data_IF_564364115401
#
_entry.id   IF_564364115401
#
_cell.length_a   1.000
_cell.length_b   1.000
_cell.length_c   1.000
_cell.angle_alpha   90.00
_cell.angle_beta   90.00
_cell.angle_gamma   90.00
#
_symmetry.space_group_name_H-M   'P 1'
#
loop_
_entity.id
_entity.type
_entity.pdbx_description
1 polymer ?
#
# COMPACT_ATOMS: atom_id res chain seq x y z
N UNK A 1 -15.54 -9.19 -25.16
CA UNK A 1 -15.08 -8.33 -24.07
C UNK A 1 -14.12 -9.54 -23.11
N UNK A 2 -13.00 -9.66 -22.81
CA UNK A 2 -12.45 -10.98 -22.61
C UNK A 2 -12.22 -10.37 -20.80
N UNK A 3 -12.88 -10.81 -19.84
CA UNK A 3 -13.13 -10.42 -18.48
C UNK A 3 -11.71 -11.04 -18.02
N UNK A 4 -11.17 -10.23 -17.36
CA UNK A 4 -9.71 -11.03 -16.46
C UNK A 4 -10.09 -12.34 -15.59
N UNK A 5 -9.02 -12.85 -15.49
CA UNK A 5 -8.72 -13.97 -14.86
C UNK A 5 -9.58 -14.12 -13.40
N UNK A 6 -10.38 -14.69 -13.06
CA UNK A 6 -11.34 -14.91 -11.74
C UNK A 6 -10.87 -14.68 -10.71
N UNK A 7 -9.41 -15.30 -10.07
CA UNK A 7 -9.08 -15.22 -9.49
C UNK A 7 -7.67 -13.87 -9.47
N UNK A 8 -8.09 -13.04 -10.47
CA UNK A 8 -6.95 -11.51 -10.26
C UNK A 8 -8.68 -10.93 -10.14
N UNK A 9 -9.46 -10.95 -10.47
CA UNK A 9 -10.82 -10.28 -10.47
C UNK A 9 -11.35 -10.17 -8.55
N UNK A 10 -11.03 -11.45 -8.26
CA UNK A 10 -10.97 -11.69 -6.48
C UNK A 10 -10.49 -10.45 -5.92
N UNK A 11 -8.97 -10.81 -6.36
CA UNK A 11 -8.12 -9.95 -5.70
C UNK A 11 -7.93 -8.44 -5.64
N UNK A 12 -8.39 -8.08 -6.86
CA UNK A 12 -8.62 -6.51 -6.80
C UNK A 12 -10.06 -6.14 -6.44
N UNK A 13 -10.78 -6.76 -6.59
CA UNK A 13 -12.40 -6.30 -5.70
C UNK A 13 -12.07 -6.32 -4.31
N UNK A 14 -12.05 -7.24 -4.36
CA UNK A 14 -11.00 -7.31 -2.73
C UNK A 14 -10.14 -6.31 -1.91
N UNK A 15 -9.37 -6.41 -2.80
CA UNK A 15 -8.10 -5.06 -2.50
C UNK A 15 -9.03 -3.98 -2.43
N UNK A 16 -9.52 -3.64 -3.34
CA UNK A 16 -10.22 -2.10 -3.19
C UNK A 16 -11.05 -2.17 -1.94
N UNK A 17 -11.95 -2.39 -1.71
CA UNK A 17 -12.92 -3.21 -1.16
C UNK A 17 -12.17 -2.69 0.58
N UNK A 18 -11.07 -3.57 0.66
CA UNK A 18 -10.17 -3.01 1.70
C UNK A 18 -9.62 -1.79 2.30
N UNK A 19 -9.17 -1.11 0.84
CA UNK A 19 -8.92 0.37 0.87
C UNK A 19 -10.01 1.21 1.44
N UNK A 20 -11.03 0.87 0.28
CA UNK A 20 -12.36 1.85 1.24
C UNK A 20 -12.51 1.81 2.25
N UNK A 21 -12.16 0.17 3.43
CA UNK A 21 -12.84 0.40 4.43
C UNK A 21 -11.49 0.78 5.16
N UNK A 22 -10.57 1.04 4.67
CA UNK A 22 -9.01 1.53 5.27
C UNK A 22 -9.52 2.79 5.62
N UNK A 23 -9.85 3.72 4.66
CA UNK A 23 -9.78 4.97 4.70
C UNK A 23 -11.00 5.44 5.49
N UNK A 24 -12.12 4.70 5.53
CA UNK A 24 -13.53 4.74 6.51
C UNK A 24 -12.84 4.93 8.05
N UNK A 25 -12.12 3.30 8.11
CA UNK A 25 -11.71 3.63 9.75
C UNK A 25 -10.51 4.62 9.47
N UNK A 26 -10.12 5.53 8.87
CA UNK A 26 -8.79 6.12 9.21
C UNK A 26 -9.57 7.76 9.47
N UNK A 27 -11.14 7.88 9.18
CA UNK A 27 -11.31 8.87 9.13
C UNK A 27 -11.89 9.33 10.60
N UNK A 28 -12.67 7.57 11.00
CA UNK A 28 -13.62 7.48 11.88
C UNK A 28 -12.37 7.89 12.83
N UNK A 29 -11.45 7.10 13.03
CA UNK A 29 -10.20 6.96 13.96
C UNK A 29 -9.46 8.47 14.47
N UNK A 30 -9.68 9.35 12.97
CA UNK A 30 -9.01 10.78 13.45
C UNK A 30 -10.32 11.86 14.27
N UNK A 31 -11.53 11.46 13.51
CA UNK A 31 -12.89 12.09 14.26
C UNK A 31 -12.70 11.80 15.79
N UNK A 32 -12.21 10.29 16.18
CA UNK A 32 -12.38 9.71 17.70
C UNK A 32 -11.27 10.95 17.92
N UNK A 33 -9.97 10.94 17.68
CA UNK A 33 -9.19 12.07 18.12
C UNK A 33 -9.20 13.50 18.22
N UNK A 34 -10.08 13.85 17.47
CA UNK A 34 -10.85 15.53 17.76
C UNK A 34 -11.50 15.35 18.96
N UNK A 35 -13.19 14.58 19.19
CA UNK A 35 -13.57 14.63 20.03
C UNK A 35 -13.18 13.94 21.52
N UNK A 36 -11.83 13.32 21.78
CA UNK A 36 -10.97 12.96 22.49
C UNK A 36 -10.27 14.16 23.04
N UNK A 37 -10.12 15.60 22.34
CA UNK A 37 -9.55 16.23 22.19
C UNK A 37 -7.90 16.33 22.29
N UNK A 38 -7.63 14.94 21.47
CA UNK A 38 -5.95 14.59 21.16
C UNK A 38 -5.87 15.37 20.22
N UNK A 39 -5.73 16.47 19.48
CA UNK A 39 -5.35 17.31 18.73
C UNK A 39 -4.14 17.22 18.08
N UNK A 40 -2.77 16.72 18.41
CA UNK A 40 -1.78 15.87 18.10
C UNK A 40 -1.72 14.76 16.91
N UNK A 41 -2.43 13.98 17.60
CA UNK A 41 -2.91 12.59 16.63
C UNK A 41 -3.63 13.00 15.58
N UNK A 42 -5.12 13.88 15.96
CA UNK A 42 -5.67 14.37 15.04
C UNK A 42 -4.55 14.99 13.83
N UNK A 43 -4.07 15.89 13.96
CA UNK A 43 -3.74 16.57 12.78
C UNK A 43 -2.36 15.68 12.19
N UNK A 44 -1.69 14.70 13.35
CA UNK A 44 -1.00 13.70 12.28
C UNK A 44 -1.54 12.68 11.06
N UNK A 45 -3.06 11.93 11.52
CA UNK A 45 -3.51 11.53 10.69
C UNK A 45 -4.28 11.90 9.96
N UNK A 46 -4.71 13.37 9.56
CA UNK A 46 -5.32 13.93 8.44
C UNK A 46 -4.13 14.70 7.55
N UNK A 47 -2.49 14.88 8.34
CA UNK A 47 -1.42 15.40 7.68
C UNK A 47 -1.04 13.89 6.81
N UNK A 48 -1.08 12.54 7.22
CA UNK A 48 -0.98 10.92 6.63
C UNK A 48 -2.12 10.86 5.51
N UNK A 49 -3.53 11.33 5.87
CA UNK A 49 -4.29 10.97 4.94
C UNK A 49 -3.86 12.03 3.70
N UNK A 50 -3.68 13.30 3.68
CA UNK A 50 -3.57 14.53 2.98
C UNK A 50 -1.94 13.92 2.22
N UNK A 51 -1.14 13.69 2.55
CA UNK A 51 -0.07 12.95 2.03
C UNK A 51 -0.15 12.05 0.54
N UNK A 52 -1.00 10.64 1.40
CA UNK A 52 -1.80 9.99 0.78
C UNK A 52 -2.37 10.38 -0.65
N UNK A 53 -3.35 11.70 -0.26
CA UNK A 53 -3.95 11.87 -1.49
C UNK A 53 -3.20 12.65 -2.46
N UNK A 54 -2.20 13.71 -1.87
CA UNK A 54 -1.28 14.62 -2.78
C UNK A 54 -0.60 13.44 -3.83
N UNK A 55 0.18 12.48 -3.08
CA UNK A 55 1.21 11.58 -3.83
C UNK A 55 0.09 10.59 -5.06
N UNK A 56 -1.13 10.51 -4.65
CA UNK A 56 -2.02 9.84 -5.35
C UNK A 56 -2.66 10.64 -6.82
N UNK A 57 -2.41 11.42 -6.75
CA UNK A 57 -2.78 12.87 -7.66
C UNK A 57 -1.72 13.13 -8.18
N UNK A 58 -0.31 12.94 -7.87
CA UNK A 58 0.71 13.51 -8.07
C UNK A 58 1.13 12.35 -9.43
N UNK A 59 0.63 11.04 -8.77
CA UNK A 59 0.91 9.63 -10.02
C UNK A 59 0.03 9.72 -11.09
N UNK A 60 -1.67 10.18 -10.52
CA UNK A 60 -2.52 10.56 -11.42
C UNK A 60 -1.89 11.38 -12.94
N UNK A 61 -1.25 12.28 -12.88
CA UNK A 61 -0.81 13.43 -13.13
C UNK A 61 -0.28 13.10 -13.92
N UNK A 62 1.36 12.45 -13.22
CA UNK A 62 2.67 11.81 -14.17
C UNK A 62 1.80 10.62 -15.42
N UNK A 63 0.86 10.10 -14.75
CA UNK A 63 0.12 8.73 -15.87
C UNK A 63 -0.79 9.38 -17.01
N UNK A 64 -1.08 10.65 -16.51
CA UNK A 64 -2.06 10.92 -17.84
C UNK A 64 -1.59 12.40 -18.38
N UNK A 65 -0.40 12.36 -18.25
CA UNK A 65 0.15 14.49 -18.23
C UNK A 65 0.19 14.00 -20.08
N UNK A 66 0.22 13.03 -20.79
CA UNK A 66 0.40 13.31 -22.15
C UNK A 66 -0.98 12.99 -22.87
N UNK A 67 -2.03 12.77 -22.05
CA UNK A 67 -3.35 12.67 -22.38
C UNK A 67 -4.17 14.49 -22.56
N UNK A 68 -3.43 15.25 -22.05
CA UNK A 68 -4.20 16.26 -21.85
C UNK A 68 -5.21 16.46 -20.50
N UNK A 69 -4.94 17.67 -19.94
CA UNK A 69 -5.83 18.23 -18.97
C UNK A 69 -6.94 17.29 -18.37
N UNK A 70 -8.08 17.56 -19.34
CA UNK A 70 -8.99 16.47 -18.98
C UNK A 70 -9.78 15.76 -18.72
N UNK A 71 -8.09 14.48 -19.42
CA UNK A 71 -8.45 13.22 -18.65
C UNK A 71 -7.44 12.93 -17.25
N UNK A 72 -6.48 14.11 -16.96
CA UNK A 72 -6.19 14.28 -15.52
C UNK A 72 -7.11 14.55 -14.30
N UNK A 73 -7.94 15.42 -14.99
CA UNK A 73 -9.18 16.33 -13.95
C UNK A 73 -10.00 14.79 -13.62
N UNK A 74 -10.08 14.27 -14.57
CA UNK A 74 -11.49 12.76 -14.78
C UNK A 74 -10.86 12.02 -13.63
N UNK A 75 -9.42 11.98 -13.48
CA UNK A 75 -8.67 10.50 -12.74
C UNK A 75 -8.37 11.06 -12.00
N UNK A 76 -8.16 12.59 -11.41
CA UNK A 76 -8.04 13.00 -10.01
C UNK A 76 -9.13 13.55 -9.14
N UNK A 77 -10.33 13.33 -9.82
CA UNK A 77 -12.03 13.26 -9.12
C UNK A 77 -12.64 11.86 -7.95
N UNK A 78 -11.95 10.92 -8.76
CA UNK A 78 -12.37 9.62 -7.87
C UNK A 78 -10.89 9.39 -7.14
N UNK A 79 -9.45 10.27 -6.40
CA UNK A 79 -9.02 10.18 -6.08
C UNK A 79 -9.38 10.84 -4.80
N UNK A 80 -9.72 11.76 -4.92
CA UNK A 80 -10.25 13.21 -3.77
C UNK A 80 -11.16 12.45 -3.15
N UNK A 81 -12.45 11.72 -3.69
CA UNK A 81 -13.45 11.35 -3.10
C UNK A 81 -12.79 9.69 -2.41
N UNK A 82 -11.70 9.43 -2.84
CA UNK A 82 -11.39 8.21 -2.02
C UNK A 82 -12.20 6.71 -2.67
N UNK A 83 -12.37 7.17 -4.31
CA UNK A 83 -13.38 5.94 -4.56
C UNK A 83 -12.19 5.55 -5.52
N UNK A 84 -11.13 6.08 -5.70
CA UNK A 84 -9.70 5.56 -6.97
C UNK A 84 -9.59 4.11 -7.06
N UNK A 85 -9.56 3.23 -6.09
CA UNK A 85 -9.30 1.71 -6.15
C UNK A 85 -10.81 1.17 -6.38
N UNK A 86 -11.61 1.60 -6.10
CA UNK A 86 -12.98 0.73 -7.03
C UNK A 86 -12.75 1.11 -8.49
N UNK A 87 -12.59 2.26 -8.81
CA UNK A 87 -12.53 2.92 -10.02
C UNK A 87 -11.08 1.53 -11.18
N UNK A 88 -10.37 1.72 -10.00
CA UNK A 88 -9.41 0.72 -10.77
C UNK A 88 -9.57 -0.47 -10.99
N UNK A 89 -9.92 -1.04 -9.93
CA UNK A 89 -10.75 -2.55 -9.87
C UNK A 89 -11.30 -2.85 -10.79
N UNK A 90 -13.02 -2.30 -11.05
CA UNK A 90 -13.48 -2.17 -11.85
C UNK A 90 -12.48 -1.84 -13.54
N UNK A 91 -11.98 -1.13 -13.83
CA UNK A 91 -10.99 -0.95 -14.98
C UNK A 91 -10.38 -2.09 -15.44
N UNK A 92 -9.88 -2.67 -14.55
CA UNK A 92 -8.58 -4.15 -14.59
C UNK A 92 -10.11 -5.36 -14.80
N UNK A 93 -11.04 -5.57 -13.92
CA UNK A 93 -12.14 -6.10 -14.01
C UNK A 93 -12.59 -6.31 -15.64
N UNK A 94 -13.23 -4.97 -16.26
CA UNK A 94 -13.19 -5.18 -17.76
C UNK A 94 -12.18 -5.73 -18.62
N UNK A 95 -11.21 -5.18 -18.28
CA UNK A 95 -9.75 -5.78 -18.99
C UNK A 95 -9.42 -4.77 -19.64
N UNK A 96 -9.54 -3.42 -19.08
CA UNK A 96 -8.99 -2.05 -19.84
C UNK A 96 -7.31 -2.11 -20.02
N UNK A 97 -7.12 -2.08 -21.80
CA UNK A 97 -6.11 -1.98 -22.05
C UNK A 97 -5.31 -1.02 -21.46
N UNK A 98 -3.90 -0.38 -21.68
CA UNK A 98 -3.15 1.30 -21.98
C UNK A 98 -3.49 1.44 -22.83
N UNK A 99 -3.68 2.90 -22.99
CA UNK A 99 -4.06 4.15 -23.57
C UNK A 99 -2.97 4.55 -24.29
N UNK A 100 -2.90 4.83 -25.57
CA UNK A 100 -1.89 5.05 -25.70
C UNK A 100 -1.08 6.94 -25.44
N UNK A 101 -0.03 6.98 -24.66
CA UNK A 101 0.37 8.10 -23.80
C UNK A 101 -0.01 8.22 -22.22
N UNK A 102 -0.74 6.48 -21.69
CA UNK A 102 -0.33 5.97 -20.45
C UNK A 102 1.09 5.92 -19.98
N UNK A 103 1.96 5.98 -19.34
CA UNK A 103 2.59 5.85 -18.78
C UNK A 103 2.76 4.04 -18.43
N UNK A 104 2.07 3.51 -17.82
CA UNK A 104 1.87 2.05 -17.39
C UNK A 104 0.48 1.34 -17.71
N UNK A 105 0.44 0.59 -17.57
CA UNK A 105 -0.86 0.04 -17.83
C UNK A 105 -1.94 -0.43 -16.24
N UNK A 106 -2.84 -0.78 -16.36
CA UNK A 106 -3.81 -0.37 -15.45
C UNK A 106 -3.73 -1.35 -13.94
N UNK A 107 -3.66 -2.64 -14.11
CA UNK A 107 -2.50 -3.13 -12.92
C UNK A 107 -1.38 -2.38 -12.35
N UNK A 108 -0.59 -2.48 -12.97
CA UNK A 108 0.96 -1.55 -12.83
C UNK A 108 0.22 0.00 -12.27
N UNK A 109 -0.87 0.46 -12.65
CA UNK A 109 -1.10 1.57 -12.10
C UNK A 109 -1.79 1.56 -10.57
N UNK A 110 -2.84 0.51 -10.65
CA UNK A 110 -3.46 0.36 -8.98
C UNK A 110 -2.12 -0.43 -8.06
N UNK A 111 -1.35 -0.98 -8.68
CA UNK A 111 0.28 -1.35 -8.04
C UNK A 111 0.63 -0.26 -7.31
N UNK A 112 1.18 0.82 -7.84
CA UNK A 112 1.89 2.00 -7.43
C UNK A 112 0.97 2.87 -6.48
N UNK A 113 -0.54 3.05 -6.94
CA UNK A 113 -1.37 3.40 -5.57
C UNK A 113 -2.10 3.05 -4.47
N UNK A 114 -1.66 1.20 -4.69
CA UNK A 114 -1.70 1.22 -3.34
C UNK A 114 -0.41 0.82 -2.90
N UNK A 115 0.77 1.08 -3.24
CA UNK A 115 2.07 1.37 -2.59
C UNK A 115 1.93 2.46 -1.88
N UNK A 116 1.21 3.84 -2.82
CA UNK A 116 1.66 4.82 -1.89
C UNK A 116 0.72 5.02 -1.25
N UNK A 117 -0.82 4.38 -0.87
CA UNK A 117 -1.79 3.80 0.41
C UNK A 117 -1.47 3.62 1.43
N UNK A 118 0.11 2.47 0.82
CA UNK A 118 0.17 1.55 2.32
C UNK A 118 1.87 2.51 2.85
N UNK A 119 2.32 3.14 2.30
CA UNK A 119 3.82 4.31 2.51
C UNK A 119 2.83 5.24 3.29
N UNK A 120 1.81 6.27 2.86
CA UNK A 120 1.53 7.59 2.92
C UNK A 120 0.74 7.70 4.22
N UNK A 121 -0.53 6.51 4.21
CA UNK A 121 -1.69 6.51 5.14
C UNK A 121 -1.66 5.45 6.12
N UNK A 122 -1.59 3.58 5.95
CA UNK A 122 -1.91 2.70 6.49
C UNK A 122 -0.33 2.63 7.36
N UNK A 123 1.07 2.64 6.83
CA UNK A 123 1.95 2.60 7.90
C UNK A 123 1.96 3.59 8.91
N UNK A 124 2.11 5.18 8.27
CA UNK A 124 1.73 6.04 9.64
C UNK A 124 0.43 6.16 10.18
N UNK A 125 -0.66 5.97 9.94
CA UNK A 125 -1.84 5.75 10.41
C UNK A 125 -1.37 4.15 11.59
N UNK A 126 -1.29 3.29 11.38
CA UNK A 126 -0.75 2.47 12.08
C UNK A 126 0.33 2.91 13.18
N UNK A 127 1.05 3.16 13.10
CA UNK A 127 1.97 4.28 14.13
C UNK A 127 1.38 5.05 15.08
N UNK A 128 0.94 6.03 14.54
CA UNK A 128 -0.11 6.91 15.53
C UNK A 128 -1.38 6.41 16.44
N UNK A 129 -1.94 5.16 15.49
CA UNK A 129 -2.53 4.36 16.34
C UNK A 129 -2.21 3.63 17.48
N UNK A 130 -1.32 2.92 17.11
CA UNK A 130 -0.41 2.39 18.35
C UNK A 130 0.36 3.73 18.91
N UNK A 131 0.79 4.75 19.03
CA UNK A 131 1.02 5.61 19.77
C UNK A 131 0.17 6.05 20.38
N UNK A 132 -0.97 6.75 19.79
CA UNK A 132 -1.92 6.89 21.19
C UNK A 132 -2.34 5.94 21.95
N UNK A 133 -2.52 4.81 21.88
CA UNK A 133 -2.91 3.71 22.95
C UNK A 133 -2.07 3.62 23.68
N UNK A 134 -0.68 3.64 23.06
CA UNK A 134 0.47 3.30 24.29
C UNK A 134 0.43 4.57 25.27
N UNK A 135 0.25 6.30 24.61
CA UNK A 135 0.30 7.09 25.97
C UNK A 135 -1.24 7.41 26.27
N UNK A 136 -2.17 6.96 25.82
CA UNK A 136 -3.26 6.99 26.31
C UNK A 136 -4.24 6.00 26.64
N UNK A 137 -3.88 4.78 26.61
CA UNK A 137 -4.65 3.21 27.29
C UNK A 137 -5.29 3.26 25.97
N UNK A 138 -6.05 2.05 25.72
CA UNK A 138 -6.14 1.45 24.64
C UNK A 138 -7.39 0.26 25.17
N UNK A 139 -8.33 0.69 24.50
CA UNK A 139 -9.77 -0.37 24.54
C UNK A 139 -9.47 -1.65 23.63
N UNK A 140 -10.85 -2.96 23.89
CA UNK A 140 -10.29 -3.84 23.19
C UNK A 140 -10.55 -3.41 21.52
N UNK A 141 -11.33 -2.61 21.66
CA UNK A 141 -11.82 -2.02 19.97
C UNK A 141 -10.18 -1.35 19.18
N UNK A 142 -9.85 -0.26 20.22
CA UNK A 142 -8.92 0.03 19.42
C UNK A 142 -7.38 -0.79 18.70
N UNK A 143 -7.12 -2.08 19.70
CA UNK A 143 -6.18 -2.87 19.48
C UNK A 143 -7.03 -4.26 18.03
N UNK A 144 -7.72 -4.53 18.30
CA UNK A 144 -8.71 -4.86 16.83
C UNK A 144 -8.80 -3.65 16.20
N UNK A 145 -8.79 -2.68 15.85
CA UNK A 145 -8.12 -1.76 14.89
C UNK A 145 -6.75 -1.92 14.65
N UNK A 146 -5.56 -1.65 15.08
CA UNK A 146 -4.59 -1.90 14.64
C UNK A 146 -4.18 -2.82 14.13
N UNK A 147 -4.92 -4.07 14.54
CA UNK A 147 -4.92 -5.78 14.11
C UNK A 147 -5.56 -6.25 12.42
N UNK A 148 -6.37 -5.34 12.46
CA UNK A 148 -7.17 -5.15 11.71
C UNK A 148 -6.31 -4.54 10.11
N UNK A 149 -5.68 -3.37 10.43
CA UNK A 149 -5.00 -2.38 9.45
C UNK A 149 -3.60 -3.08 9.74
N UNK A 150 -3.01 -3.80 9.93
CA UNK A 150 -2.02 -4.41 10.31
C UNK A 150 -2.43 -5.36 9.24
N UNK A 151 -3.49 -6.48 9.21
CA UNK A 151 -3.66 -7.56 8.22
C UNK A 151 -4.43 -6.60 6.85
N UNK A 152 -5.09 -5.65 6.66
CA UNK A 152 -4.82 -5.19 5.26
C UNK A 152 -3.63 -4.74 4.64
N UNK A 153 -2.99 -4.16 5.55
CA UNK A 153 -1.76 -3.43 4.80
C UNK A 153 -0.78 -4.69 4.01
N UNK A 154 -0.90 -5.62 5.41
CA UNK A 154 0.05 -7.07 5.07
C UNK A 154 -0.54 -8.16 4.20
N UNK A 155 -2.36 -7.51 3.50
CA UNK A 155 -3.03 -8.42 2.26
C UNK A 155 -2.46 -7.46 0.78
N UNK A 156 -2.74 -6.19 0.97
CA UNK A 156 -1.83 -5.32 0.15
C UNK A 156 -0.96 -5.44 -0.18
N UNK A 157 0.46 -5.84 0.68
CA UNK A 157 1.62 -6.48 0.10
C UNK A 157 1.83 -7.59 -0.68
N UNK A 158 0.79 -9.13 0.30
CA UNK A 158 0.80 -10.40 -0.25
C UNK A 158 -0.12 -9.58 -2.16
N UNK A 159 -0.81 -9.65 -2.53
CA UNK A 159 -1.67 -8.61 -3.62
C UNK A 159 -0.49 -8.94 -4.58
N UNK A 160 0.16 -7.56 -4.37
CA UNK A 160 0.94 -7.24 -5.31
C UNK A 160 2.65 -7.98 -5.24
N UNK A 161 2.84 -8.76 -4.18
CA UNK A 161 3.84 -9.77 -4.27
C UNK A 161 3.41 -11.09 -5.49
N UNK A 162 2.12 -11.29 -4.82
CA UNK A 162 1.62 -12.91 -5.55
C UNK A 162 1.58 -12.27 -7.53
N UNK A 163 1.16 -11.01 -7.63
CA UNK A 163 1.05 -10.66 -8.78
C UNK A 163 2.04 -10.35 -9.46
N UNK A 164 3.07 -10.24 -8.78
CA UNK A 164 4.68 -10.34 -9.53
C UNK A 164 5.10 -11.30 -9.33
N UNK A 165 4.88 -12.32 -8.81
CA UNK A 165 5.55 -13.47 -8.82
C UNK A 165 4.64 -14.53 -10.17
N UNK A 166 3.57 -14.39 -9.82
CA UNK A 166 3.17 -15.24 -11.11
C UNK A 166 2.56 -14.70 -12.18
N UNK A 167 3.50 -13.51 -12.48
CA UNK A 167 3.36 -13.21 -14.32
C UNK A 167 4.63 -14.29 -14.94
N UNK A 168 4.22 -14.51 -15.70
CA UNK A 168 5.25 -15.30 -16.75
C UNK A 168 6.18 -14.79 -17.13
N UNK A 169 6.15 -13.71 -17.53
CA UNK A 169 6.90 -12.79 -18.27
C UNK A 169 7.92 -11.95 -16.98
N UNK A 170 7.64 -12.25 -15.80
CA UNK A 170 8.66 -11.86 -14.86
C UNK A 170 9.62 -13.70 -14.25
N UNK A 171 8.63 -14.23 -13.97
CA UNK A 171 9.27 -15.79 -13.95
C UNK A 171 10.04 -16.20 -15.18
N UNK A 172 9.83 -16.24 -16.05
CA UNK A 172 11.07 -15.89 -17.52
C UNK A 172 12.33 -15.05 -17.16
N UNK A 173 12.23 -13.81 -16.97
CA UNK A 173 13.09 -12.84 -16.89
C UNK A 173 13.95 -13.48 -15.30
N UNK A 174 13.61 -13.54 -14.53
CA UNK A 174 13.99 -13.73 -13.18
C UNK A 174 13.87 -15.10 -12.29
N UNK A 175 14.20 -16.29 -13.16
CA UNK A 175 13.57 -17.43 -12.28
C UNK A 175 14.28 -17.73 -11.44
N UNK A 176 15.61 -17.10 -10.69
CA UNK A 176 15.85 -18.04 -9.27
C UNK A 176 15.16 -16.80 -8.15
N UNK A 177 14.27 -15.98 -8.47
CA UNK A 177 13.73 -14.83 -7.70
C UNK A 177 12.05 -14.99 -6.89
N UNK A 178 11.37 -15.04 -8.74
CA UNK A 178 10.24 -15.55 -8.99
C UNK A 178 9.80 -17.08 -9.26
N UNK A 179 9.11 -17.94 -8.74
CA UNK A 179 8.40 -19.02 -9.02
C UNK A 179 8.01 -19.16 -7.01
N UNK A 180 8.09 -18.96 -6.34
CA UNK A 180 7.63 -19.28 -4.88
C UNK A 180 6.64 -19.44 -5.11
N UNK A 181 5.56 -19.18 -5.62
CA UNK A 181 3.99 -19.40 -5.68
C UNK A 181 3.90 -20.53 -6.60
N UNK A 182 3.32 -21.87 -5.57
CA UNK A 182 3.38 -23.02 -6.18
C UNK A 182 2.17 -23.08 -7.45
N UNK A 183 1.79 -24.31 -7.91
CA UNK A 183 0.85 -24.29 -8.96
C UNK A 183 -0.32 -24.93 -8.62
N UNK A 184 -0.06 -25.84 -7.62
CA UNK A 184 -1.11 -26.84 -6.54
C UNK A 184 -2.24 -25.26 -5.80
N UNK A 185 -3.61 -25.57 -6.34
CA UNK A 185 -4.89 -24.73 -5.42
C UNK A 185 -4.70 -24.81 -3.81
N UNK A 186 -4.03 -25.77 -3.13
CA UNK A 186 -4.06 -25.44 -1.76
C UNK A 186 -2.93 -25.06 -1.38
N UNK A 187 -1.26 -25.19 -2.31
CA UNK A 187 -0.36 -24.75 -1.81
C UNK A 187 -0.26 -23.13 -1.94
N UNK A 188 -1.13 -23.16 -3.06
CA UNK A 188 -0.92 -21.45 -3.35
C UNK A 188 -1.95 -20.69 -2.47
N UNK A 189 -3.43 -21.04 -2.17
CA UNK A 189 -4.00 -20.38 -0.85
C UNK A 189 -3.46 -20.26 0.50
N UNK A 190 -2.64 -21.65 0.62
CA UNK A 190 -1.59 -21.32 1.89
C UNK A 190 -0.54 -20.36 2.13
N UNK A 191 0.37 -20.17 0.75
CA UNK A 191 1.51 -19.83 0.46
C UNK A 191 1.01 -18.19 0.54
N UNK A 192 -0.58 -17.60 0.12
CA UNK A 192 -0.51 -16.57 0.40
C UNK A 192 -1.47 -15.96 1.23
N UNK A 193 -1.86 -16.88 2.25
CA UNK A 193 -2.46 -16.24 3.69
C UNK A 193 -1.33 -16.39 4.33
N UNK A 194 -0.09 -17.43 3.96
CA UNK A 194 1.12 -16.67 4.91
C UNK A 194 1.87 -15.40 4.63
N UNK A 195 2.16 -15.17 3.35
CA UNK A 195 2.35 -13.69 3.00
C UNK A 195 1.63 -12.63 3.92
N UNK A 196 0.08 -12.97 3.66
CA UNK A 196 -0.69 -11.81 4.90
C UNK A 196 -0.61 -11.52 5.91
N UNK A 197 -0.06 -13.02 6.81
CA UNK A 197 0.18 -13.31 8.14
C UNK A 197 1.45 -12.56 8.33
N UNK A 198 2.41 -13.27 7.46
CA UNK A 198 4.07 -12.04 7.94
C UNK A 198 4.16 -10.89 6.92
N UNK A 199 3.21 -10.41 6.30
CA UNK A 199 3.17 -9.00 6.11
C UNK A 199 2.86 -8.26 7.33
N UNK A 200 1.75 -8.50 7.78
CA UNK A 200 0.77 -7.91 8.68
C UNK A 200 2.05 -8.15 10.12
N UNK A 201 2.35 -9.11 10.47
CA UNK A 201 3.20 -9.25 11.66
C UNK A 201 4.53 -8.64 11.70
N UNK A 202 4.89 -8.64 10.36
CA UNK A 202 5.94 -7.71 10.69
C UNK A 202 5.99 -6.15 10.52
N UNK A 203 4.88 -5.79 10.00
CA UNK A 203 4.77 -4.32 10.08
C UNK A 203 4.22 -4.14 11.74
N UNK A 204 3.46 -4.82 12.40
CA UNK A 204 3.00 -4.62 13.54
C UNK A 204 4.40 -4.60 14.62
N UNK A 205 5.39 -5.70 14.05
CA UNK A 205 6.50 -5.90 15.10
C UNK A 205 7.32 -4.16 14.75
N UNK A 206 7.74 -3.59 13.47
CA UNK A 206 8.21 -2.35 13.43
C UNK A 206 7.54 -1.85 13.74
N UNK A 207 6.27 -1.15 14.24
CA UNK A 207 5.16 0.18 14.10
C UNK A 207 5.79 -0.05 16.09
N UNK A 208 5.41 -1.22 16.66
CA UNK A 208 5.63 -1.24 17.51
C UNK A 208 6.82 -0.74 18.16
N UNK A 209 7.93 -1.37 18.05
CA UNK A 209 9.28 -1.12 17.89
C UNK A 209 9.32 0.60 18.11
N UNK A 210 9.10 1.12 16.96
CA UNK A 210 9.39 2.59 16.02
C UNK A 210 8.65 3.42 17.73
N UNK A 211 7.35 2.84 18.44
CA UNK A 211 6.64 3.58 18.89
C UNK A 211 7.07 3.02 20.74
N UNK A 212 7.84 2.30 20.50
CA UNK A 212 8.40 1.92 22.49
C UNK A 212 9.75 2.45 22.26
N UNK A 213 10.45 2.54 21.26
CA UNK A 213 11.72 3.64 21.00
C UNK A 213 11.27 5.05 21.32
N UNK A 214 10.47 5.80 20.45
CA UNK A 214 9.44 6.87 20.27
C UNK A 214 9.19 7.01 21.85
N UNK A 215 8.69 6.34 22.64
CA UNK A 215 8.63 6.68 23.92
C UNK A 215 9.40 6.83 24.94
N UNK A 216 10.62 6.49 24.54
CA UNK A 216 11.81 6.27 25.22
C UNK A 216 12.59 8.16 24.87
N UNK A 217 13.04 8.06 23.63
CA UNK A 217 13.33 9.23 22.75
C UNK A 217 13.14 9.40 21.34
N UNK A 218 12.87 10.46 20.82
CA UNK A 218 12.62 10.66 19.27
C UNK A 218 14.28 9.77 18.76
N UNK A 219 15.17 10.27 19.78
CA UNK A 219 16.51 10.12 18.71
C UNK A 219 16.45 8.23 18.58
N UNK A 220 16.40 7.66 19.38
CA UNK A 220 16.30 6.04 19.32
C UNK A 220 15.17 5.76 18.18
N UNK A 221 14.25 5.99 18.00
CA UNK A 221 13.58 5.78 17.10
C UNK A 221 14.12 5.80 15.77
N UNK A 222 14.84 7.20 15.72
CA UNK A 222 15.12 7.84 14.03
C UNK A 222 16.44 6.79 13.89
N UNK A 223 17.48 6.73 14.88
CA UNK A 223 18.45 6.01 14.86
C UNK A 223 18.19 4.30 14.56
N UNK A 224 17.00 3.23 14.75
CA UNK A 224 16.24 2.40 14.07
C UNK A 224 15.77 2.51 13.21
N UNK A 225 15.14 3.25 12.84
CA UNK A 225 14.38 3.89 11.15
C UNK A 225 16.00 4.15 10.20
N UNK A 226 17.05 5.00 10.95
CA UNK A 226 18.22 4.73 9.82
C UNK A 226 18.99 3.85 9.87
N UNK A 227 19.20 3.19 10.70
CA UNK A 227 19.83 1.75 10.59
C UNK A 227 19.32 0.69 9.38
N UNK A 228 17.71 0.17 10.19
CA UNK A 228 17.26 -0.81 9.41
C UNK A 228 16.85 0.05 7.67
N UNK A 229 16.80 0.86 7.73
CA UNK A 229 16.92 1.66 5.74
C UNK A 229 18.34 1.53 5.29
N UNK A 230 19.28 2.13 6.30
CA UNK A 230 21.17 2.01 6.06
C UNK A 230 20.98 0.68 5.65
N UNK A 231 20.90 -0.32 6.44
CA UNK A 231 21.07 -1.46 6.18
C UNK A 231 20.51 -2.16 4.21
N UNK A 232 19.53 -1.91 4.38
CA UNK A 232 18.72 -2.15 3.38
C UNK A 232 19.37 -1.42 2.26
N UNK A 233 19.72 -0.72 1.69
CA UNK A 233 20.22 0.35 1.04
C UNK A 233 21.74 -0.07 1.09
N UNK A 234 22.26 -0.15 1.94
CA UNK A 234 23.93 -0.73 1.90
C UNK A 234 23.93 -2.49 1.01
N UNK A 235 23.26 -3.06 1.49
CA UNK A 235 22.65 -4.43 0.77
C UNK A 235 22.72 -3.98 -0.96
N UNK A 236 21.26 -3.12 -1.12
CA UNK A 236 21.22 -2.77 -2.75
C UNK A 236 22.08 -2.05 -3.17
N UNK A 237 23.26 -1.20 -2.89
CA UNK A 237 24.56 -1.12 -3.25
C UNK A 237 25.12 -2.39 -2.96
N UNK A 238 25.48 -3.19 -2.65
CA UNK A 238 26.56 -4.25 -2.45
C UNK A 238 26.51 -5.16 -3.80
N UNK A 239 24.50 -5.26 -3.95
CA UNK A 239 24.38 -6.24 -5.59
C UNK A 239 24.38 -5.24 -6.69
N UNK A 240 24.53 -3.96 -6.29
CA UNK A 240 24.63 -3.23 -7.63
C UNK A 240 23.12 -3.06 -8.17
N UNK A 241 21.80 -2.90 -7.65
CA UNK A 241 20.59 -2.77 -7.70
C UNK A 241 20.70 -1.13 -8.24
N UNK A 242 21.45 0.20 -7.48
CA UNK A 242 20.83 1.06 -7.47
C UNK A 242 20.91 1.72 -8.78
N UNK A 243 21.62 0.74 -10.25
CA UNK A 243 21.69 1.44 -11.54
C UNK A 243 20.57 0.88 -12.32
N UNK A 244 19.16 0.20 -11.84
CA UNK A 244 17.98 -0.01 -12.66
C UNK A 244 17.05 1.39 -13.17
N UNK A 245 17.64 1.25 -14.17
CA UNK A 245 16.87 1.96 -15.04
C UNK A 245 15.45 1.94 -15.24
N UNK A 246 14.33 2.85 -15.34
CA UNK A 246 12.85 2.49 -15.64
C UNK A 246 13.08 2.83 -16.88
N UNK A 247 12.68 2.13 -17.96
CA UNK A 247 12.35 2.23 -19.34
C UNK A 247 11.15 3.39 -19.42
N UNK A 248 11.08 4.58 -18.90
CA UNK A 248 10.04 5.31 -18.96
C UNK A 248 9.62 5.39 -20.89
N UNK A 249 9.78 4.99 -21.89
CA UNK A 249 9.87 4.79 -23.03
C UNK A 249 8.37 3.90 -23.16
N UNK A 250 7.58 4.30 -23.08
CA UNK A 250 6.06 4.04 -23.54
C UNK A 250 5.98 3.16 -25.06
N UNK A 251 6.41 2.09 -25.61
CA UNK A 251 6.56 1.91 -27.15
C UNK A 251 5.30 1.09 -27.26
#
# INVERSE_FOLDING_TARGET
VKSAPWGLMFRVCFGAMTSMVDLVTDVYVAVKFLNAGKIGYFKASVASLGASIGLQLLMVFLQNKKLGLRRVLKEAFPVLIGFKPAVDAYNIAKGKKQEAGQLSDPLTEMTYMKGIEMFAESIPGLIIQLMAIATGGGDVAAWVSVVVSALTTGYGGAVISYDYDTDPEKREQLPDFYGYVPSNPRQRSLVFVTMVLFGGGMLMIRSLTIVLLGLLDMSWALAYIGLDLGLYLGMKMFNGDFWYWVPLGGN
#
